data_IF_471852264249
#
_entry.id   IF_471852264249
#
_cell.length_a   1.000
_cell.length_b   1.000
_cell.length_c   1.000
_cell.angle_alpha   90.00
_cell.angle_beta   90.00
_cell.angle_gamma   90.00
#
_symmetry.space_group_name_H-M   'P 1'
#
loop_
_entity.id
_entity.type
_entity.pdbx_description
1 polymer ?
#
# COMPACT_ATOMS: atom_id res chain seq x y z
N UNK A 1 6.01 6.47 -12.42
CA UNK A 1 5.10 5.83 -11.62
C UNK A 1 5.78 6.29 -10.11
N UNK A 2 4.79 6.98 -9.45
CA UNK A 2 5.64 7.58 -8.25
C UNK A 2 4.74 6.70 -7.09
N UNK A 3 5.69 5.65 -6.06
CA UNK A 3 5.29 5.18 -5.25
C UNK A 3 5.60 5.76 -4.15
N UNK A 4 4.88 5.65 -2.71
CA UNK A 4 5.59 6.15 -1.39
C UNK A 4 5.20 5.29 -0.64
N UNK A 5 6.18 5.02 0.29
CA UNK A 5 5.72 3.78 1.76
C UNK A 5 6.11 4.79 2.82
N UNK A 6 5.09 4.70 3.97
CA UNK A 6 5.35 5.24 5.10
C UNK A 6 4.98 4.65 6.83
N UNK A 7 5.99 4.09 7.12
CA UNK A 7 5.56 4.03 8.78
C UNK A 7 4.71 4.82 9.34
N UNK A 8 3.45 5.23 9.60
CA UNK A 8 2.67 5.97 10.26
C UNK A 8 3.35 6.08 11.95
N UNK A 9 3.09 4.80 12.79
CA UNK A 9 2.95 4.65 13.90
C UNK A 9 2.13 5.79 14.61
N UNK A 10 0.74 4.92 14.21
CA UNK A 10 -0.38 5.87 14.68
C UNK A 10 -0.50 5.89 16.53
N UNK A 11 0.53 7.16 17.17
CA UNK A 11 0.42 7.56 18.27
C UNK A 11 -0.45 8.06 18.76
N UNK A 12 -1.03 8.58 18.23
CA UNK A 12 -2.55 9.74 18.64
C UNK A 12 -3.64 10.18 18.14
N UNK A 13 -5.13 10.08 18.03
CA UNK A 13 -5.68 10.67 17.32
C UNK A 13 -5.87 12.33 16.32
N UNK A 14 -4.54 12.51 16.78
CA UNK A 14 -4.33 13.73 16.18
C UNK A 14 -2.96 13.87 14.58
N UNK A 15 -3.19 13.05 14.38
CA UNK A 15 -2.15 13.30 13.00
C UNK A 15 -2.96 13.05 11.88
N UNK A 16 -4.59 13.35 10.95
CA UNK A 16 -4.86 12.93 10.08
C UNK A 16 -4.50 14.28 9.27
N UNK A 17 -4.61 15.40 10.09
CA UNK A 17 -3.93 16.21 9.16
C UNK A 17 -2.70 15.99 8.35
N UNK A 18 -1.53 15.91 9.35
CA UNK A 18 0.01 15.50 8.99
C UNK A 18 -0.25 14.29 7.73
N UNK A 19 -0.69 13.33 8.13
CA UNK A 19 -0.96 12.36 7.16
C UNK A 19 -1.73 13.17 5.80
N UNK A 20 -3.00 13.79 5.42
CA UNK A 20 -3.49 14.17 4.58
C UNK A 20 -2.44 15.55 3.82
N UNK A 21 -1.63 16.15 4.43
CA UNK A 21 -1.14 17.38 3.59
C UNK A 21 0.28 16.57 2.96
N UNK A 22 1.05 15.72 3.87
CA UNK A 22 2.01 14.66 3.24
C UNK A 22 1.60 13.64 1.90
N UNK A 23 0.30 13.49 1.74
CA UNK A 23 -0.09 12.29 1.23
C UNK A 23 -0.73 13.39 -0.14
N UNK A 24 -1.04 13.96 -0.15
CA UNK A 24 -1.25 15.29 -0.78
C UNK A 24 -0.90 16.15 -1.88
N UNK A 25 0.81 16.30 -0.66
CA UNK A 25 1.89 16.91 -1.86
C UNK A 25 2.97 15.52 -2.17
N UNK A 26 2.51 14.36 -2.13
CA UNK A 26 3.58 13.25 -2.68
C UNK A 26 3.18 13.65 -3.78
N UNK A 27 1.82 13.60 -4.64
CA UNK A 27 1.20 13.67 -5.75
C UNK A 27 1.55 11.94 -5.87
N UNK A 28 2.07 11.12 -5.17
CA UNK A 28 1.94 9.88 -5.44
C UNK A 28 0.72 8.67 -5.91
N UNK A 29 0.84 7.75 -6.98
CA UNK A 29 0.05 6.99 -7.63
C UNK A 29 -0.04 6.27 -6.97
N UNK A 30 0.83 4.91 -5.94
CA UNK A 30 0.28 3.99 -4.74
C UNK A 30 1.09 5.11 -3.39
N UNK A 31 0.03 4.37 -2.46
CA UNK A 31 0.44 5.35 -1.33
C UNK A 31 0.74 3.53 -0.68
N UNK A 32 1.40 3.77 0.66
CA UNK A 32 1.39 2.43 1.35
C UNK A 32 1.49 2.78 2.56
N UNK A 33 0.41 2.89 3.61
CA UNK A 33 1.01 3.35 5.02
C UNK A 33 0.84 1.65 5.84
N UNK A 34 2.19 1.63 7.15
CA UNK A 34 2.25 0.64 7.67
C UNK A 34 1.88 0.75 9.07
N UNK A 35 1.61 0.12 9.86
CA UNK A 35 1.17 0.29 11.78
C UNK A 35 -0.04 1.17 11.72
N UNK A 36 -1.13 0.96 10.84
CA UNK A 36 -2.45 1.71 10.67
C UNK A 36 -3.10 0.97 12.24
N UNK A 37 -3.29 1.80 13.16
CA UNK A 37 -4.09 1.00 14.31
C UNK A 37 -5.38 1.15 14.22
N UNK A 38 -5.94 0.66 12.73
CA UNK A 38 -7.35 0.65 12.26
C UNK A 38 -7.54 -0.43 11.92
N UNK A 39 -8.50 -0.95 13.11
CA UNK A 39 -9.57 -2.00 12.60
C UNK A 39 -10.22 -2.58 11.53
N UNK A 40 -10.95 -1.15 10.86
CA UNK A 40 -11.74 -1.03 10.10
C UNK A 40 -11.21 -0.18 9.08
N UNK A 41 -11.09 0.24 7.72
CA UNK A 41 -10.61 0.84 6.73
C UNK A 41 -12.11 0.94 6.18
N UNK A 42 -12.57 2.11 5.77
CA UNK A 42 -13.76 2.61 5.22
C UNK A 42 -13.54 3.70 4.12
N UNK A 43 -14.15 3.88 3.08
CA UNK A 43 -14.34 4.49 1.58
C UNK A 43 -14.19 5.85 2.52
N UNK A 44 -14.76 6.09 3.30
CA UNK A 44 -14.61 7.69 4.04
C UNK A 44 -13.38 8.02 4.61
N UNK A 45 -12.79 6.90 5.41
CA UNK A 45 -11.40 7.14 5.74
C UNK A 45 -10.33 7.43 4.37
N UNK A 46 -10.53 6.78 3.22
CA UNK A 46 -9.78 7.05 2.24
C UNK A 46 -10.14 8.22 1.79
N UNK A 47 -11.18 8.73 1.55
CA UNK A 47 -11.12 10.17 0.92
C UNK A 47 -11.07 11.00 2.28
N UNK A 48 -11.15 11.23 3.54
CA UNK A 48 -10.47 11.72 4.26
C UNK A 48 -9.21 11.76 4.27
N UNK A 49 -8.15 10.77 4.41
CA UNK A 49 -6.94 11.29 3.99
C UNK A 49 -5.92 11.57 2.69
N UNK A 50 -6.61 11.03 1.47
CA UNK A 50 -5.80 10.68 0.69
C UNK A 50 -6.60 12.20 -0.47
N UNK A 51 -8.16 12.21 -0.17
CA UNK A 51 -8.98 13.41 -0.88
C UNK A 51 -9.16 13.16 -2.48
N UNK A 52 -8.23 11.79 -3.12
CA UNK A 52 -8.52 11.46 -4.56
C UNK A 52 -10.02 10.79 -4.59
N UNK A 53 -10.34 11.09 -5.83
CA UNK A 53 -11.80 10.25 -6.41
C UNK A 53 -11.37 8.87 -6.95
N UNK A 54 -10.65 8.82 -7.35
CA UNK A 54 -10.37 7.79 -8.02
C UNK A 54 -9.42 6.59 -7.64
N UNK A 55 -9.97 6.26 -6.28
CA UNK A 55 -8.76 5.36 -5.30
C UNK A 55 -9.93 4.50 -5.43
N UNK A 56 -9.02 3.26 -4.96
CA UNK A 56 -9.02 1.64 -4.85
C UNK A 56 -8.00 1.44 -3.72
N UNK A 57 -8.38 0.57 -3.16
CA UNK A 57 -7.30 -0.16 -1.50
C UNK A 57 -7.38 -1.34 -1.14
N UNK A 58 -6.72 -1.73 -0.80
CA UNK A 58 -6.64 -3.22 0.44
C UNK A 58 -5.46 -3.10 1.03
N UNK A 59 -6.18 -3.79 2.41
CA UNK A 59 -5.49 -3.83 3.93
C UNK A 59 -5.66 -4.62 4.70
N UNK A 60 -4.65 -5.14 5.16
CA UNK A 60 -4.92 -5.88 6.61
C UNK A 60 -5.28 -5.22 7.63
N UNK A 61 -5.91 -5.38 8.43
CA UNK A 61 -6.69 -4.69 9.41
C UNK A 61 -5.51 -4.92 10.67
N UNK A 62 -5.63 -3.76 11.86
CA UNK A 62 -4.15 -4.38 12.96
C UNK A 62 -5.23 -4.87 13.77
N UNK A 63 -3.78 -6.14 14.39
CA UNK A 63 -4.75 -6.99 15.69
C UNK A 63 -4.50 -5.77 17.10
N UNK A 64 -5.43 -5.53 17.45
CA UNK A 64 -4.16 -4.24 18.35
C UNK A 64 -3.88 -3.04 18.03
N UNK A 65 -2.64 -2.82 18.82
CA UNK A 65 -2.00 -2.16 18.68
C UNK A 65 -0.85 -2.14 17.15
N UNK A 66 -0.66 -3.28 16.96
CA UNK A 66 0.47 -4.03 15.78
C UNK A 66 0.29 -3.85 14.24
N UNK A 67 0.57 -4.29 13.35
CA UNK A 67 0.40 -5.09 12.12
C UNK A 67 -0.83 -4.64 10.85
N UNK A 68 -1.02 -3.09 11.29
CA UNK A 68 -2.44 -2.94 10.11
C UNK A 68 -1.01 -2.44 8.78
N UNK A 69 -1.27 -3.10 7.87
CA UNK A 69 -1.23 -2.48 6.53
C UNK A 69 -2.24 -1.64 5.45
N UNK A 70 -2.02 -0.87 4.58
CA UNK A 70 -3.01 -0.43 3.94
C UNK A 70 -2.15 0.35 2.95
N UNK A 71 -2.70 -0.25 0.99
CA UNK A 71 -2.32 0.09 0.31
C UNK A 71 -3.42 0.90 -0.72
N UNK A 72 -3.12 1.83 -0.74
CA UNK A 72 -3.93 2.73 -1.90
C UNK A 72 -3.36 3.16 -3.16
N UNK A 73 -4.33 3.32 -4.19
CA UNK A 73 -3.50 3.27 -5.84
C UNK A 73 -4.71 4.08 -6.30
N UNK A 74 -4.65 5.14 -7.63
CA UNK A 74 -5.36 5.79 -8.14
C UNK A 74 -5.37 4.81 -9.01
N UNK A 75 -6.99 4.71 -9.69
CA UNK A 75 -7.12 3.57 -10.14
C UNK A 75 -7.33 3.90 -11.72
N UNK A 76 -7.09 5.09 -12.24
CA UNK A 76 -6.95 5.86 -13.36
C UNK A 76 -5.29 5.35 -14.06
N UNK A 77 -4.54 5.31 -12.91
CA UNK A 77 -2.83 5.17 -13.33
C UNK A 77 -2.46 3.54 -13.11
N UNK A 78 -3.50 2.67 -12.38
CA UNK A 78 -2.62 1.41 -11.68
C UNK A 78 -4.06 0.56 -11.81
N UNK A 79 -4.30 -0.42 -12.49
CA UNK A 79 -4.80 -1.62 -12.56
C UNK A 79 -3.88 -1.90 -11.57
N UNK A 80 -5.11 -2.80 -10.58
CA UNK A 80 -4.75 -4.13 -9.83
C UNK A 80 -5.50 -5.17 -10.43
N UNK A 81 -4.58 -6.39 -10.85
CA UNK A 81 -4.46 -7.32 -11.17
C UNK A 81 -4.99 -8.66 -10.44
N UNK A 82 -4.07 -8.97 -9.29
CA UNK A 82 -4.42 -9.51 -8.16
C UNK A 82 -4.19 -9.08 -6.92
N UNK A 83 -4.47 -9.40 -5.95
CA UNK A 83 -3.98 -8.77 -4.69
C UNK A 83 -3.89 -10.11 -3.85
N UNK A 84 -2.80 -10.58 -3.13
CA UNK A 84 -2.48 -11.57 -2.29
C UNK A 84 -2.49 -10.79 -0.38
N UNK A 85 -3.51 -10.91 0.37
CA UNK A 85 -2.98 -11.12 1.48
C UNK A 85 -3.06 -11.74 2.86
N UNK A 86 -1.64 -11.78 2.89
CA UNK A 86 -0.73 -12.97 4.06
C UNK A 86 -1.57 -11.98 5.41
N UNK A 87 -1.10 -12.83 6.58
CA UNK A 87 -1.03 -12.42 7.60
C UNK A 87 -0.34 -11.11 8.13
N UNK A 88 0.93 -11.12 7.76
CA UNK A 88 1.75 -9.97 7.83
C UNK A 88 2.15 -9.22 6.33
N UNK A 89 1.63 -9.19 5.17
CA UNK A 89 1.96 -9.02 3.62
C UNK A 89 0.51 -8.73 3.19
N UNK A 90 1.13 -7.59 2.59
CA UNK A 90 0.75 -7.35 0.92
C UNK A 90 1.21 -7.74 -0.22
N UNK A 91 0.92 -8.14 -1.51
CA UNK A 91 1.25 -8.64 -2.28
C UNK A 91 0.43 -8.08 -3.03
N UNK A 92 0.52 -7.42 -4.47
CA UNK A 92 -0.42 -6.63 -5.55
C UNK A 92 0.87 -6.81 -6.52
N UNK A 93 0.17 -7.08 -7.40
CA UNK A 93 0.12 -7.98 -8.97
C UNK A 93 -0.75 -6.56 -9.77
N UNK A 94 0.05 -5.81 -10.63
CA UNK A 94 -0.92 -4.36 -11.13
C UNK A 94 -0.20 -4.04 -12.58
N UNK A 95 -1.02 -3.70 -13.62
CA UNK A 95 -0.50 -2.60 -14.39
C UNK A 95 -0.41 -1.26 -14.70
N UNK A 96 0.39 -0.75 -15.11
CA UNK A 96 0.32 1.22 -15.64
C UNK A 96 -0.52 1.06 -16.14
N UNK A 97 -1.33 1.70 -16.22
CA UNK A 97 -2.34 1.93 -17.46
C UNK A 97 -1.98 3.61 -18.25
N UNK A 98 -0.89 4.15 -17.87
CA UNK A 98 -0.53 5.61 -18.56
C UNK A 98 1.30 5.87 -18.38
N UNK A 99 1.55 5.59 -19.34
CA UNK A 99 2.97 5.83 -19.54
C UNK A 99 3.33 6.80 -20.84
N UNK A 100 4.69 7.48 -20.67
CA UNK A 100 4.96 8.53 -21.62
C UNK A 100 4.58 7.73 -23.02
N UNK A 101 4.88 6.13 -23.46
CA UNK A 101 5.26 5.97 -24.52
C UNK A 101 3.82 4.67 -25.21
N UNK A 102 2.61 4.92 -24.46
CA UNK A 102 1.80 4.50 -24.69
C UNK A 102 1.59 2.81 -24.57
N UNK A 103 2.62 2.30 -23.96
CA UNK A 103 2.59 0.55 -23.84
C UNK A 103 2.39 0.43 -21.91
N UNK A 104 1.22 -0.72 -21.67
CA UNK A 104 1.09 -1.10 -20.42
C UNK A 104 2.11 -1.77 -20.00
N UNK A 105 2.54 -1.65 -18.99
CA UNK A 105 3.87 -2.43 -18.41
C UNK A 105 3.24 -3.01 -17.00
N UNK A 106 3.61 -4.51 -16.74
CA UNK A 106 3.00 -5.19 -15.57
C UNK A 106 4.18 -5.27 -14.56
N UNK A 107 3.99 -4.77 -13.32
CA UNK A 107 4.64 -4.89 -12.28
C UNK A 107 3.71 -5.40 -11.05
N UNK A 108 4.59 -6.13 -10.34
CA UNK A 108 4.31 -6.85 -8.77
C UNK A 108 5.06 -6.56 -7.84
N UNK A 109 4.32 -5.55 -6.65
CA UNK A 109 4.85 -4.93 -5.44
C UNK A 109 4.44 -6.04 -4.52
N UNK A 110 5.70 -6.23 -3.15
CA UNK A 110 5.61 -7.02 -2.58
C UNK A 110 5.37 -5.77 -0.79
N UNK A 111 5.14 -5.31 -0.56
CA UNK A 111 4.80 -4.69 1.07
C UNK A 111 4.64 -5.48 2.24
N UNK A 112 5.79 -5.47 2.96
CA UNK A 112 6.03 -6.45 4.31
C UNK A 112 5.50 -4.98 5.69
N UNK A 113 5.00 -6.21 6.34
CA UNK A 113 5.58 -5.74 7.59
C UNK A 113 6.86 -7.00 8.30
N UNK A 114 7.94 -6.00 9.20
CA UNK A 114 9.24 -6.61 10.08
C UNK A 114 8.48 -7.62 10.73
N UNK A 115 8.33 -8.89 10.41
CA UNK A 115 8.38 -9.84 11.50
C UNK A 115 9.15 -11.29 10.54
N UNK A 116 9.71 -12.08 11.93
CA UNK A 116 10.44 -13.12 11.01
C UNK A 116 9.28 -14.57 10.47
N UNK A 117 7.84 -14.74 10.87
CA UNK A 117 7.30 -15.18 10.32
C UNK A 117 6.39 -15.30 8.54
N UNK A 118 7.55 -14.10 8.39
CA UNK A 118 7.18 -14.00 6.92
C UNK A 118 8.22 -14.74 5.79
N UNK A 119 9.10 -15.30 6.14
CA UNK A 119 9.86 -16.29 5.65
C UNK A 119 9.50 -17.21 4.76
N UNK A 120 8.35 -17.89 5.47
CA UNK A 120 6.97 -19.06 5.04
C UNK A 120 6.36 -18.78 3.82
N UNK A 121 5.71 -17.65 4.04
CA UNK A 121 4.86 -16.54 3.32
C UNK A 121 5.67 -16.33 1.96
N UNK A 122 7.38 -16.32 2.23
CA UNK A 122 7.58 -15.54 0.96
C UNK A 122 8.20 -16.91 -0.19
N UNK A 123 8.28 -18.01 0.52
CA UNK A 123 8.89 -19.00 -0.21
C UNK A 123 7.69 -19.36 -1.56
N UNK A 124 6.14 -19.05 -1.17
CA UNK A 124 5.35 -19.28 -2.54
C UNK A 124 4.97 -18.18 -3.50
N UNK A 125 6.11 -17.12 -3.02
CA UNK A 125 6.00 -15.53 -4.05
C UNK A 125 6.96 -15.74 -4.95
N UNK A 126 8.45 -16.47 -5.15
CA UNK A 126 9.66 -15.68 -5.37
C UNK A 126 9.92 -16.69 -6.81
N UNK A 127 8.58 -16.86 -7.84
CA UNK A 127 8.89 -17.60 -9.14
C UNK A 127 9.16 -16.22 -10.19
N UNK A 128 8.46 -15.29 -10.21
CA UNK A 128 8.86 -14.34 -11.28
C UNK A 128 9.46 -13.12 -10.97
N UNK A 129 10.12 -12.65 -11.12
CA UNK A 129 10.61 -11.39 -11.76
C UNK A 129 10.26 -10.12 -10.55
N UNK A 130 10.56 -10.58 -9.29
CA UNK A 130 9.60 -9.69 -8.04
C UNK A 130 10.19 -8.49 -7.72
N UNK A 131 9.69 -7.08 -8.12
CA UNK A 131 10.37 -5.82 -7.37
C UNK A 131 9.84 -5.39 -6.20
N UNK A 132 10.43 -6.63 -5.42
CA UNK A 132 10.21 -6.60 -4.08
C UNK A 132 10.37 -4.63 -3.11
N UNK A 133 9.79 -4.00 -2.59
CA UNK A 133 9.46 -2.85 -1.97
C UNK A 133 9.59 -3.11 -0.60
N UNK A 134 11.10 -3.77 -0.18
CA UNK A 134 11.50 -3.83 1.25
C UNK A 134 11.51 -2.52 1.53
N UNK A 135 10.97 -1.91 2.55
CA UNK A 135 11.43 -1.25 3.39
C UNK A 135 12.77 -1.20 3.96
N UNK A 136 13.58 -1.23 3.41
CA UNK A 136 14.96 -0.99 3.75
C UNK A 136 15.11 0.48 4.83
N UNK A 137 15.59 0.54 5.77
CA UNK A 137 15.75 1.74 6.94
C UNK A 137 16.62 2.71 6.35
#
# INVERSE_FOLDING_TARGET
MKIISWNVRVGRRSKRRLIKEKLVNSKADVVILQETKKDKIQRKLIGSIWGVRYTDWVSIPSNGSSGGILVMWKTKLVLVMEAVIGNFSVSIRFKQLMGWIGGCLEFMALIKLEREEFLEELAGLYGDGVLVVTSMW
#
